data_IF_319428312038
#
_entry.id   IF_319428312038
#
_cell.length_a   1.000
_cell.length_b   1.000
_cell.length_c   1.000
_cell.angle_alpha   90.00
_cell.angle_beta   90.00
_cell.angle_gamma   90.00
#
_symmetry.space_group_name_H-M   'P 1'
#
loop_
_entity.id
_entity.type
_entity.pdbx_description
1 polymer ?
#
# COMPACT_ATOMS: atom_id res chain seq x y z
N UNK A 1 1.95 -3.15 16.54
CA UNK A 1 0.93 -3.06 14.95
C UNK A 1 -0.21 -3.30 15.73
N UNK A 2 -1.55 -2.53 15.98
CA UNK A 2 -2.69 -2.85 16.54
C UNK A 2 -3.07 -4.20 15.99
N UNK A 3 -3.90 -5.11 16.22
CA UNK A 3 -4.45 -6.45 15.79
C UNK A 3 -6.00 -6.40 14.71
N UNK A 4 -6.69 -4.77 14.90
CA UNK A 4 -7.38 -4.55 13.52
C UNK A 4 -6.45 -4.28 12.42
N UNK A 5 -5.47 -3.73 12.73
CA UNK A 5 -4.73 -3.29 11.40
C UNK A 5 -4.05 -4.73 10.97
N UNK A 6 -3.92 -5.43 11.73
CA UNK A 6 -3.22 -6.95 11.09
C UNK A 6 -3.95 -7.84 10.50
N UNK A 7 -5.15 -7.68 10.85
CA UNK A 7 -6.24 -8.23 10.21
C UNK A 7 -6.55 -7.82 9.04
N UNK A 8 -6.31 -6.35 8.85
CA UNK A 8 -6.79 -5.74 7.55
C UNK A 8 -5.52 -6.24 6.65
N UNK A 9 -4.58 -5.99 7.04
CA UNK A 9 -3.37 -6.68 6.23
C UNK A 9 -3.28 -8.03 5.22
N UNK A 10 -4.07 -8.75 6.42
CA UNK A 10 -3.99 -10.42 6.59
C UNK A 10 -4.62 -10.69 4.97
N UNK A 11 -5.87 -9.57 5.37
CA UNK A 11 -6.95 -9.95 4.66
C UNK A 11 -6.60 -9.17 3.29
N UNK A 12 -5.66 -8.19 2.57
CA UNK A 12 -5.20 -7.73 1.67
C UNK A 12 -4.30 -8.44 1.02
N UNK A 13 -3.40 -9.41 2.08
CA UNK A 13 -2.42 -10.68 1.80
C UNK A 13 -3.49 -11.78 0.84
N UNK A 14 -4.26 -12.21 1.30
CA UNK A 14 -5.22 -13.05 0.88
C UNK A 14 -6.31 -12.88 -0.42
N UNK A 15 -6.53 -11.29 -0.85
CA UNK A 15 -7.22 -11.28 -1.95
C UNK A 15 -5.84 -11.08 -2.90
N UNK A 16 -4.80 -10.46 -2.33
CA UNK A 16 -3.43 -10.70 -3.43
C UNK A 16 -3.20 -11.99 -4.19
N UNK A 17 -3.08 -13.09 -3.09
CA UNK A 17 -2.41 -14.43 -2.81
C UNK A 17 -3.90 -15.30 -4.24
N UNK A 18 -4.50 -14.74 -4.09
CA UNK A 18 -6.29 -15.37 -4.51
C UNK A 18 -6.03 -14.55 -6.25
N UNK A 19 -5.06 -13.66 -6.40
CA UNK A 19 -4.89 -13.03 -7.70
C UNK A 19 -6.35 -12.02 -8.16
N UNK A 20 -6.81 -11.77 -7.42
CA UNK A 20 -7.99 -10.95 -6.99
C UNK A 20 -7.45 -9.30 -7.32
N UNK A 21 -6.79 -9.08 -6.45
CA UNK A 21 -6.00 -7.21 -6.81
C UNK A 21 -4.86 -7.71 -7.53
N UNK A 22 -4.19 -6.62 -8.26
CA UNK A 22 -3.22 -6.38 -8.90
C UNK A 22 -1.81 -6.11 -7.52
N UNK A 23 -2.30 -5.43 -6.94
CA UNK A 23 -1.25 -4.60 -6.17
C UNK A 23 -1.91 -3.82 -4.84
N UNK A 24 -1.23 -3.96 -3.41
CA UNK A 24 -1.97 -3.37 -2.32
C UNK A 24 -1.28 -2.28 -2.20
N UNK A 25 -2.06 -1.09 -1.62
CA UNK A 25 -1.55 0.29 -0.99
C UNK A 25 -1.72 0.18 0.31
N UNK A 26 -0.76 0.65 1.13
CA UNK A 26 -0.42 0.87 2.51
C UNK A 26 -0.43 2.06 2.90
N UNK A 27 -1.65 2.91 3.07
CA UNK A 27 -1.39 4.19 3.38
C UNK A 27 -2.09 4.49 5.11
N UNK A 28 -1.82 5.62 5.42
CA UNK A 28 -1.83 6.37 7.11
C UNK A 28 -2.85 6.94 6.98
N UNK A 29 -3.76 6.45 8.36
CA UNK A 29 -4.94 7.54 8.29
C UNK A 29 -3.92 9.41 9.13
N UNK A 30 -5.33 9.87 9.27
CA UNK A 30 -4.83 11.24 10.14
C UNK A 30 -4.50 10.43 11.70
N UNK A 31 -3.41 10.61 11.76
CA UNK A 31 -3.01 10.40 13.27
C UNK A 31 -1.49 10.88 13.54
N UNK A 32 -1.24 10.79 14.80
CA UNK A 32 0.13 11.61 15.28
C UNK A 32 0.96 9.83 15.63
N UNK A 33 2.13 10.66 15.00
CA UNK A 33 2.90 11.43 14.36
C UNK A 33 4.22 10.46 13.47
N UNK A 34 4.85 11.19 12.60
CA UNK A 34 6.04 10.48 11.78
C UNK A 34 6.89 9.07 11.81
N UNK A 35 7.22 8.26 10.89
CA UNK A 35 7.91 7.23 11.25
C UNK A 35 7.25 5.92 11.98
N UNK A 36 7.20 4.75 12.02
CA UNK A 36 7.15 3.87 10.17
C UNK A 36 6.46 3.17 10.25
N UNK A 37 5.00 3.35 10.14
CA UNK A 37 4.02 2.47 10.38
C UNK A 37 3.51 1.68 8.79
N UNK A 38 3.74 2.82 7.45
CA UNK A 38 3.24 2.69 6.50
C UNK A 38 4.91 1.94 5.82
N UNK A 39 5.79 1.81 6.37
CA UNK A 39 6.94 1.10 6.34
C UNK A 39 7.00 0.06 6.96
N UNK A 40 6.42 -0.20 7.87
CA UNK A 40 6.43 -1.68 8.90
C UNK A 40 5.24 -2.30 7.80
N UNK A 41 3.94 -1.54 7.66
CA UNK A 41 2.83 -2.63 6.67
C UNK A 41 3.34 -2.91 5.21
N UNK A 42 4.45 -2.30 4.99
CA UNK A 42 5.28 -2.77 3.79
C UNK A 42 6.16 -4.59 4.37
N UNK A 43 6.85 -4.03 5.01
CA UNK A 43 7.80 -5.40 5.36
C UNK A 43 6.83 -6.21 5.84
N UNK A 44 5.78 -6.01 6.71
CA UNK A 44 5.02 -7.49 6.92
C UNK A 44 4.10 -7.91 5.87
N UNK A 45 4.01 -7.04 4.39
CA UNK A 45 3.67 -7.98 3.34
C UNK A 45 4.46 -8.59 2.71
N UNK A 46 5.46 -8.09 2.36
CA UNK A 46 6.71 -8.36 2.19
C UNK A 46 7.62 -9.94 2.85
N UNK A 47 7.42 -10.03 4.23
CA UNK A 47 7.51 -10.96 4.78
C UNK A 47 6.97 -11.93 4.68
N UNK A 48 5.52 -12.05 4.24
CA UNK A 48 4.57 -13.14 3.25
C UNK A 48 4.94 -13.14 1.86
N UNK A 49 5.63 -12.46 1.26
CA UNK A 49 5.46 -13.39 -0.20
C UNK A 49 5.03 -12.15 -1.14
N UNK A 50 4.49 -11.11 -0.66
CA UNK A 50 4.34 -10.24 -1.45
C UNK A 50 5.46 -9.73 -2.14
N UNK A 51 5.88 -9.39 -3.13
CA UNK A 51 7.10 -8.99 -3.89
C UNK A 51 6.68 -7.06 -3.78
N UNK A 52 7.99 -6.45 -3.32
CA UNK A 52 8.07 -5.01 -2.88
C UNK A 52 7.05 -4.29 -4.05
N UNK A 53 7.80 -4.53 -5.25
CA UNK A 53 7.49 -3.62 -6.83
C UNK A 53 5.64 -3.66 -6.42
N UNK A 54 4.89 -4.55 -5.79
CA UNK A 54 3.20 -4.70 -5.30
C UNK A 54 3.06 -3.74 -4.51
N UNK A 55 3.86 -3.65 -3.12
CA UNK A 55 3.50 -3.12 -2.37
C UNK A 55 3.94 -1.32 -2.54
N UNK A 56 2.39 -0.29 -2.54
CA UNK A 56 3.23 1.27 -2.59
C UNK A 56 2.50 1.45 -1.08
N UNK A 57 3.13 1.89 -0.67
CA UNK A 57 3.72 2.47 0.77
C UNK A 57 3.01 4.33 0.77
N UNK A 58 2.21 5.11 1.11
CA UNK A 58 2.42 6.29 0.86
C UNK A 58 2.39 6.56 2.87
N UNK A 59 3.48 6.90 2.94
CA UNK A 59 4.05 7.12 4.30
C UNK A 59 3.41 8.76 4.50
N UNK A 60 3.64 9.37 3.97
CA UNK A 60 2.56 11.01 3.82
C UNK A 60 1.73 11.64 3.77
N UNK A 61 0.75 10.67 2.65
CA UNK A 61 -0.36 10.87 2.18
C UNK A 61 -0.31 11.75 0.94
N UNK A 62 1.19 12.66 0.72
CA UNK A 62 1.78 13.23 -0.28
C UNK A 62 1.56 12.30 -1.86
N UNK A 63 1.67 11.07 -2.29
CA UNK A 63 1.80 10.15 -2.90
C UNK A 63 0.46 10.15 -3.75
N UNK A 64 -0.50 10.20 -3.25
CA UNK A 64 -2.31 10.24 -3.43
C UNK A 64 -2.19 11.15 -4.60
N UNK A 65 -2.06 12.34 -4.06
CA UNK A 65 -2.22 13.79 -4.93
C UNK A 65 -0.67 13.36 -6.01
N UNK A 66 -0.09 13.33 -6.58
CA UNK A 66 0.72 12.91 -7.55
C UNK A 66 0.39 11.50 -8.12
N UNK A 67 -0.13 10.94 -7.83
CA UNK A 67 -0.06 9.26 -8.21
C UNK A 67 -1.57 9.68 -9.17
N UNK A 68 -2.73 10.45 -8.58
CA UNK A 68 -3.86 10.61 -9.16
C UNK A 68 -3.49 11.68 -10.40
N UNK A 69 -2.44 12.71 -10.53
CA UNK A 69 -1.97 13.45 -12.06
C UNK A 69 -1.39 12.75 -12.66
N UNK A 70 -0.21 11.56 -12.24
CA UNK A 70 0.56 10.60 -13.15
C UNK A 70 -0.38 9.39 -14.05
N UNK A 71 -1.70 8.98 -13.45
CA UNK A 71 -2.91 8.27 -13.90
C UNK A 71 -3.54 8.81 -15.43
N UNK A 72 -3.44 10.28 -15.79
CA UNK A 72 -3.73 10.74 -16.60
C UNK A 72 -2.75 11.02 -18.04
N UNK A 73 -1.13 10.84 -17.62
CA UNK A 73 -0.30 10.67 -18.43
C UNK A 73 -0.03 9.25 -19.09
N UNK A 74 -0.88 8.51 -19.01
CA UNK A 74 -0.39 7.05 -19.78
C UNK A 74 -1.37 6.59 -21.16
N UNK A 75 -2.13 8.26 -21.21
CA UNK A 75 -3.12 7.36 -22.46
C UNK A 75 -3.13 8.73 -23.70
N UNK A 76 -1.86 9.06 -23.87
CA UNK A 76 -1.70 10.44 -24.51
C UNK A 76 0.16 9.96 -24.88
N UNK A 77 0.42 9.00 -24.70
CA UNK A 77 1.43 8.59 -26.08
C UNK A 77 1.53 7.25 -27.24
N UNK A 78 0.38 7.02 -28.29
CA UNK A 78 0.22 6.42 -29.45
C UNK A 78 -0.75 7.89 -29.93
#
# INVERSE_FOLDING_TARGET
MSPRLEGRLTKAYELYKNRMVGNIIVSRGTGVEGIDEALTMKKYLSKRGVPENRIIADSNGVNIYNTSKKRKKIYECQ
#
